data_IF_328768035403
#
_entry.id   IF_328768035403
#
_cell.length_a   1.000
_cell.length_b   1.000
_cell.length_c   1.000
_cell.angle_alpha   90.00
_cell.angle_beta   90.00
_cell.angle_gamma   90.00
#
_symmetry.space_group_name_H-M   'P 1'
#
loop_
_entity.id
_entity.type
_entity.pdbx_description
1 polymer ?
#
# COMPACT_ATOMS: atom_id res chain seq x y z
N UNK A 1 10.42 18.07 -7.83
CA UNK A 1 9.07 18.28 -7.38
C UNK A 1 8.64 17.21 -6.35
N UNK A 2 8.77 16.05 -6.74
CA UNK A 2 8.28 15.01 -5.60
C UNK A 2 9.36 14.27 -4.26
N UNK A 3 10.17 15.08 -4.36
CA UNK A 3 11.05 14.52 -3.44
C UNK A 3 10.99 15.79 -2.14
N UNK A 4 10.27 16.61 -2.31
CA UNK A 4 9.81 18.16 -1.38
C UNK A 4 8.45 17.18 -0.44
N UNK A 5 7.02 16.59 -1.90
CA UNK A 5 6.40 16.16 -0.88
C UNK A 5 6.54 15.09 0.01
N UNK A 6 7.54 13.93 -0.30
CA UNK A 6 7.72 12.82 0.58
C UNK A 6 8.59 13.32 2.03
N UNK A 7 9.14 14.43 2.26
CA UNK A 7 9.76 15.19 3.09
C UNK A 7 8.61 16.07 3.86
N UNK A 8 7.52 16.64 3.75
CA UNK A 8 6.45 17.16 4.07
C UNK A 8 5.95 16.19 4.84
N UNK A 9 5.60 14.68 4.15
CA UNK A 9 4.70 14.07 4.88
C UNK A 9 5.47 13.38 6.02
N UNK A 10 6.90 12.98 5.85
CA UNK A 10 7.49 12.50 7.27
C UNK A 10 7.41 13.84 8.37
N UNK A 11 7.33 14.85 8.00
CA UNK A 11 7.59 16.23 9.12
C UNK A 11 6.08 16.53 10.04
N UNK A 12 4.99 15.68 9.50
CA UNK A 12 3.71 16.16 9.43
C UNK A 12 3.41 14.46 9.99
N UNK A 13 3.58 13.36 9.66
CA UNK A 13 3.00 12.43 9.98
C UNK A 13 3.43 12.54 11.51
N UNK A 14 2.55 11.48 12.34
CA UNK A 14 3.13 11.06 13.46
C UNK A 14 3.49 10.32 13.95
N UNK A 15 4.62 10.35 14.90
CA UNK A 15 5.53 8.90 15.49
C UNK A 15 5.32 7.56 15.55
N UNK A 16 3.40 7.50 15.99
CA UNK A 16 2.79 7.07 16.24
C UNK A 16 2.00 6.27 15.00
N UNK A 17 1.71 6.89 13.82
CA UNK A 17 1.19 6.48 12.99
C UNK A 17 2.18 5.35 11.75
N UNK A 18 3.72 5.79 11.99
CA UNK A 18 4.52 5.07 11.39
C UNK A 18 4.22 3.35 12.03
N UNK A 19 4.69 3.95 13.75
CA UNK A 19 4.94 2.57 14.61
C UNK A 19 3.87 1.90 14.03
N UNK A 20 2.46 2.09 14.56
CA UNK A 20 1.27 1.22 14.07
C UNK A 20 1.04 0.98 12.37
N UNK A 21 1.74 1.49 11.33
CA UNK A 21 1.66 1.24 10.75
C UNK A 21 2.73 -0.15 10.39
N UNK A 22 4.18 -0.10 10.88
CA UNK A 22 5.21 -0.79 11.00
C UNK A 22 4.92 -2.29 12.04
N UNK A 23 4.24 -1.88 12.99
CA UNK A 23 3.27 -3.25 13.87
C UNK A 23 2.12 -4.08 13.10
N UNK A 24 1.65 -2.79 12.01
CA UNK A 24 0.39 -3.91 11.37
C UNK A 24 0.80 -4.90 10.38
N UNK A 25 1.88 -4.42 9.59
CA UNK A 25 2.85 -5.58 8.57
C UNK A 25 3.40 -6.51 9.45
N UNK A 26 4.60 -6.42 10.35
CA UNK A 26 4.94 -6.82 10.96
C UNK A 26 4.42 -8.01 11.87
N UNK A 27 2.70 -7.89 12.06
CA UNK A 27 2.22 -8.66 13.06
C UNK A 27 0.63 -9.49 11.84
N UNK A 28 1.16 -8.72 10.91
CA UNK A 28 -0.31 -9.36 9.99
C UNK A 28 -1.55 -8.90 10.40
N UNK A 29 -1.57 -7.70 10.73
CA UNK A 29 -2.79 -7.44 12.11
C UNK A 29 -3.58 -6.65 10.55
N UNK A 30 -4.70 -6.73 9.34
CA UNK A 30 -5.39 -6.01 8.98
C UNK A 30 -6.24 -4.76 9.41
N UNK A 31 -6.62 -5.37 10.89
CA UNK A 31 -7.65 -3.86 11.10
C UNK A 31 -6.88 -3.08 11.82
N UNK A 32 -5.52 -2.87 12.26
CA UNK A 32 -4.95 -2.18 12.14
C UNK A 32 -3.92 -1.59 11.17
N UNK A 33 -3.54 -2.13 10.68
CA UNK A 33 -3.36 -1.62 8.53
C UNK A 33 -4.29 -0.89 8.42
N UNK A 34 -5.73 -1.44 8.35
CA UNK A 34 -6.87 -0.55 7.83
C UNK A 34 -7.14 0.71 8.42
N UNK A 35 -7.08 0.54 10.00
CA UNK A 35 -7.27 1.89 10.57
C UNK A 35 -6.59 2.84 10.43
N UNK A 36 -5.17 2.76 10.47
CA UNK A 36 -3.73 3.58 10.69
C UNK A 36 -3.63 4.04 9.30
N UNK A 37 -4.16 3.14 8.02
CA UNK A 37 -3.94 3.84 6.80
C UNK A 37 -5.43 4.87 6.19
N UNK A 38 -6.30 4.74 6.88
CA UNK A 38 -7.21 5.49 6.58
C UNK A 38 -7.00 6.82 7.62
N UNK A 39 -5.99 6.53 9.23
CA UNK A 39 -5.81 8.07 9.71
C UNK A 39 -4.68 8.63 8.84
N UNK A 40 -4.08 7.98 8.15
CA UNK A 40 -3.14 8.49 7.23
C UNK A 40 -3.44 9.56 6.51
N UNK A 41 -4.47 8.49 5.43
CA UNK A 41 -5.20 9.56 4.44
C UNK A 41 -5.95 10.83 4.76
N UNK A 42 -6.59 10.45 6.14
CA UNK A 42 -7.52 11.67 6.69
C UNK A 42 -6.35 13.05 6.81
N UNK A 43 -5.09 12.64 7.85
CA UNK A 43 -4.28 13.58 8.65
C UNK A 43 -3.28 13.88 7.33
N UNK A 44 -2.72 13.07 6.26
CA UNK A 44 -1.45 13.73 5.76
C UNK A 44 -1.64 14.25 4.64
N UNK A 45 -2.43 13.78 3.67
CA UNK A 45 -2.49 14.51 2.17
C UNK A 45 -3.15 14.97 2.12
N UNK A 46 -3.41 16.30 1.56
CA UNK A 46 -4.43 17.36 0.99
C UNK A 46 -5.29 16.31 0.09
N UNK A 47 -6.29 16.79 0.16
CA UNK A 47 -7.60 16.05 -0.86
C UNK A 47 -7.12 16.45 -2.23
N UNK A 48 -6.45 17.58 -2.83
CA UNK A 48 -6.19 18.18 -3.69
C UNK A 48 -4.51 17.32 -4.43
N UNK A 49 -4.38 16.80 -3.42
CA UNK A 49 -2.55 15.62 -3.50
C UNK A 49 -3.25 14.58 -4.45
N UNK A 50 -4.63 13.99 -3.78
CA UNK A 50 -4.92 12.38 -4.38
C UNK A 50 -5.59 12.64 -5.15
N UNK A 51 -5.22 12.51 -6.60
CA UNK A 51 -5.79 12.90 -7.69
C UNK A 51 -6.36 11.25 -8.43
N UNK A 52 -5.32 10.07 -8.46
CA UNK A 52 -4.54 9.56 -9.36
C UNK A 52 -3.78 8.28 -8.71
N UNK A 53 -4.08 6.82 -8.94
CA UNK A 53 -3.72 5.77 -8.68
C UNK A 53 -2.60 6.05 -8.28
N UNK A 54 -1.43 6.95 -9.23
CA UNK A 54 -0.36 6.91 -8.78
C UNK A 54 0.59 8.10 -6.97
N UNK A 55 -0.48 8.55 -7.01
CA UNK A 55 -0.51 9.88 -5.73
C UNK A 55 -0.88 8.96 -4.78
N UNK A 56 -1.88 7.91 -4.35
CA UNK A 56 -1.62 6.97 -3.29
C UNK A 56 -0.59 5.88 -3.25
N UNK A 57 -0.08 5.64 -4.43
CA UNK A 57 0.93 4.57 -5.15
C UNK A 57 2.18 4.86 -4.19
N UNK A 58 2.65 6.83 -4.74
CA UNK A 58 3.93 7.13 -4.05
C UNK A 58 3.49 7.49 -2.21
N UNK A 59 2.64 8.36 -2.08
CA UNK A 59 2.28 7.91 -0.47
C UNK A 59 2.86 6.96 -0.25
N UNK A 60 2.43 5.66 -0.81
CA UNK A 60 2.42 4.81 0.39
C UNK A 60 4.41 4.22 0.16
N UNK A 61 4.49 3.84 -1.32
CA UNK A 61 5.92 3.60 -1.19
C UNK A 61 6.91 4.32 -0.48
N UNK A 62 6.44 5.74 -0.10
CA UNK A 62 6.93 7.02 0.89
C UNK A 62 7.17 6.13 2.44
N UNK A 63 5.80 5.88 2.85
CA UNK A 63 5.81 4.94 4.26
C UNK A 63 6.13 3.58 4.38
N UNK A 64 6.47 2.67 2.97
CA UNK A 64 7.31 1.14 3.36
C UNK A 64 8.83 1.37 3.11
N UNK A 65 9.36 2.81 2.55
CA UNK A 65 10.88 3.29 2.78
C UNK A 65 11.14 3.40 4.23
N UNK A 66 10.47 3.62 5.07
CA UNK A 66 10.95 3.36 6.24
C UNK A 66 10.96 1.80 6.94
N UNK A 67 10.12 1.28 6.62
CA UNK A 67 10.40 0.01 6.67
C UNK A 67 11.18 -1.01 6.28
N UNK A 68 12.67 -0.25 5.73
CA UNK A 68 13.45 -0.93 4.94
C UNK A 68 14.15 -1.50 5.95
N UNK A 69 14.51 -1.68 7.03
CA UNK A 69 15.00 -2.29 7.98
C UNK A 69 14.52 -3.46 8.10
N UNK A 70 13.43 -4.31 7.89
CA UNK A 70 12.61 -5.69 7.82
C UNK A 70 12.43 -6.14 6.55
N UNK A 71 11.63 -4.93 5.66
CA UNK A 71 10.94 -5.84 4.42
C UNK A 71 12.62 -4.93 3.23
N UNK A 72 12.81 -6.06 2.18
CA UNK A 72 13.35 -4.94 0.78
C UNK A 72 11.77 -5.01 -0.46
N UNK A 73 11.99 -3.21 -0.15
CA UNK A 73 11.20 -2.49 -0.79
C UNK A 73 11.09 -2.70 -2.71
N UNK A 74 10.97 -3.36 -3.18
CA UNK A 74 10.14 -3.18 -4.58
C UNK A 74 9.10 -2.25 -5.18
N UNK A 75 9.62 -1.60 -5.69
CA UNK A 75 8.21 -0.86 -6.90
C UNK A 75 8.72 -0.92 -8.23
N UNK A 76 7.63 -1.68 -8.96
CA UNK A 76 8.18 -1.47 -10.97
C UNK A 76 7.70 -0.02 -11.23
N UNK A 77 9.04 0.37 -11.49
CA UNK A 77 9.08 1.17 -12.70
C UNK A 77 9.92 0.68 -13.73
N UNK A 78 9.10 0.79 -14.97
CA UNK A 78 9.70 0.63 -16.15
C UNK A 78 9.05 -0.81 -17.23
N UNK A 79 8.03 -1.71 -16.98
CA UNK A 79 7.70 -2.55 -18.26
C UNK A 79 6.09 -2.51 -18.32
N UNK A 80 5.93 -1.06 -18.92
CA UNK A 80 5.28 -0.95 -20.13
C UNK A 80 3.64 -0.98 -19.97
N UNK A 81 3.27 -1.85 -18.87
CA UNK A 81 1.91 -2.01 -19.03
C UNK A 81 0.77 -1.85 -17.56
N UNK A 82 1.50 -0.89 -17.03
CA UNK A 82 0.37 -0.16 -15.69
C UNK A 82 1.65 0.04 -14.78
N UNK A 83 1.69 1.32 -14.15
CA UNK A 83 2.49 1.48 -13.09
C UNK A 83 1.51 1.35 -11.46
N UNK A 84 1.92 0.50 -10.55
CA UNK A 84 0.78 0.13 -9.56
C UNK A 84 1.20 -0.44 -8.67
N UNK A 85 2.30 -1.40 -8.45
CA UNK A 85 2.59 -2.09 -7.62
C UNK A 85 4.11 -1.90 -6.25
N UNK A 86 3.28 -2.30 -5.34
CA UNK A 86 4.70 -2.59 -4.02
C UNK A 86 4.24 -3.56 -3.28
N UNK A 87 5.83 -4.49 -3.61
CA UNK A 87 6.10 -5.59 -3.22
C UNK A 87 7.04 -5.45 -2.06
N UNK A 88 6.65 -5.67 -0.78
CA UNK A 88 7.32 -5.99 0.21
C UNK A 88 7.58 -7.63 0.53
N UNK A 89 9.41 -7.30 0.58
CA UNK A 89 9.60 -8.59 0.56
C UNK A 89 10.31 -8.87 2.27
N UNK A 90 9.83 -9.73 3.23
CA UNK A 90 10.38 -9.92 4.35
C UNK A 90 11.80 -10.34 4.27
N UNK A 91 12.75 -9.81 4.78
CA UNK A 91 14.06 -10.40 5.28
C UNK A 91 14.17 -11.62 6.58
N UNK A 92 13.03 -11.63 7.08
CA UNK A 92 12.79 -13.04 8.38
C UNK A 92 11.59 -13.19 7.88
N UNK A 93 11.65 -14.59 8.30
CA UNK A 93 10.64 -15.64 7.65
C UNK A 93 9.61 -15.92 8.97
N UNK A 94 9.68 -14.88 9.78
CA UNK A 94 8.72 -14.97 11.16
C UNK A 94 7.19 -13.88 10.43
N UNK A 95 8.03 -13.36 9.75
CA UNK A 95 6.57 -12.32 9.35
C UNK A 95 6.43 -12.55 7.39
N UNK A 96 4.99 -12.28 7.15
CA UNK A 96 5.07 -12.22 5.79
C UNK A 96 5.25 -11.24 5.09
N UNK A 97 5.89 -11.79 3.72
CA UNK A 97 6.08 -10.83 2.77
C UNK A 97 4.73 -10.38 2.02
N UNK A 98 4.49 -8.93 0.99
CA UNK A 98 3.11 -8.60 0.91
C UNK A 98 3.21 -8.10 -0.92
N UNK A 99 2.03 -7.94 -1.19
CA UNK A 99 1.82 -7.29 -2.30
C UNK A 99 0.73 -6.50 -2.50
N UNK A 100 1.32 -5.43 -3.03
CA UNK A 100 -0.26 -3.95 -2.83
C UNK A 100 -0.30 -3.66 -4.21
N UNK A 101 -1.48 -3.73 -4.30
CA UNK A 101 -1.96 -3.01 -5.68
C UNK A 101 -2.95 -1.83 -5.16
N UNK A 102 -2.73 -0.71 -6.35
CA UNK A 102 -3.55 0.47 -6.05
C UNK A 102 -4.61 0.46 -7.16
N UNK A 103 -6.22 0.94 -6.98
CA UNK A 103 -7.26 1.27 -7.66
C UNK A 103 -7.73 2.67 -7.55
N UNK A 104 -7.83 3.40 -8.39
CA UNK A 104 -8.57 4.80 -7.93
C UNK A 104 -9.85 4.94 -8.74
N UNK A 105 -11.01 5.48 -8.36
CA UNK A 105 -11.87 6.09 -8.92
C UNK A 105 -12.36 7.52 -9.19
N UNK A 106 -12.56 8.59 -10.00
CA UNK A 106 -13.02 10.06 -10.50
C UNK A 106 -14.01 10.04 -9.61
N UNK A 107 -15.46 9.30 -9.64
CA UNK A 107 -16.62 9.11 -9.71
C UNK A 107 -16.86 8.10 -8.55
N UNK A 108 -17.88 8.24 -7.49
CA UNK A 108 -18.05 7.34 -6.87
C UNK A 108 -18.87 6.01 -7.47
N UNK A 109 -18.20 4.85 -6.90
CA UNK A 109 -18.01 3.76 -7.50
C UNK A 109 -18.26 2.62 -6.59
N UNK A 110 -18.60 1.64 -6.74
CA UNK A 110 -18.49 0.06 -5.24
C UNK A 110 -17.03 0.00 -5.21
N UNK A 111 -16.08 0.90 -4.46
CA UNK A 111 -14.42 0.91 -3.79
C UNK A 111 -14.59 -0.95 -3.55
N UNK A 112 -15.80 -1.75 -2.97
CA UNK A 112 -15.51 -3.16 -2.69
C UNK A 112 -15.02 -4.15 -4.38
N UNK A 113 -15.83 -3.75 -5.44
CA UNK A 113 -15.79 -4.40 -6.56
C UNK A 113 -14.18 -4.21 -6.94
N UNK A 114 -14.07 -2.51 -6.71
CA UNK A 114 -12.86 -2.14 -7.45
C UNK A 114 -11.71 -2.79 -6.23
N UNK A 115 -11.43 -3.18 -5.23
CA UNK A 115 -10.25 -3.74 -4.47
C UNK A 115 -10.59 -4.98 -4.52
N UNK A 116 -11.62 -5.54 -4.61
CA UNK A 116 -11.67 -7.25 -5.39
C UNK A 116 -10.37 -7.29 -7.08
N UNK A 117 -10.73 -5.64 -8.37
CA UNK A 117 -10.01 -5.59 -9.36
C UNK A 117 -8.83 -5.73 -8.86
N UNK A 118 -8.11 -5.30 -8.01
CA UNK A 118 -7.05 -4.89 -7.64
C UNK A 118 -6.31 -6.57 -6.93
N UNK A 119 -6.90 -7.28 -6.61
CA UNK A 119 -6.85 -8.60 -5.70
C UNK A 119 -6.52 -9.12 -7.16
N UNK A 120 -7.67 -8.93 -8.13
CA UNK A 120 -7.54 -10.14 -9.44
C UNK A 120 -5.98 -9.74 -10.61
N UNK A 121 -5.88 -8.49 -10.49
CA UNK A 121 -4.61 -7.97 -10.62
C UNK A 121 -3.40 -8.73 -10.16
N UNK A 122 -3.30 -8.71 -8.95
CA UNK A 122 -2.40 -9.36 -8.18
C UNK A 122 -1.75 -10.82 -8.34
N UNK A 123 -2.73 -11.40 -8.54
CA UNK A 123 -3.29 -12.82 -9.29
C UNK A 123 -2.71 -12.70 -10.58
N UNK A 124 -3.16 -12.29 -11.35
CA UNK A 124 -3.10 -12.49 -13.04
C UNK A 124 -1.66 -11.85 -13.13
N UNK A 125 -0.56 -10.91 -12.49
CA UNK A 125 0.41 -10.49 -13.23
C UNK A 125 0.97 -11.55 -12.32
N UNK A 126 0.89 -11.88 -11.31
CA UNK A 126 1.96 -13.41 -10.60
C UNK A 126 2.89 -12.39 -9.83
N UNK A 127 2.98 -11.59 -9.19
CA UNK A 127 3.67 -10.88 -8.45
C UNK A 127 4.24 -11.50 -7.38
N UNK A 128 3.59 -12.59 -6.91
CA UNK A 128 4.22 -13.43 -6.21
C UNK A 128 5.26 -14.52 -6.49
N UNK A 129 5.26 -14.83 -7.69
CA UNK A 129 6.06 -15.74 -8.06
C UNK A 129 7.59 -15.77 -7.26
N UNK A 130 7.86 -14.81 -7.03
CA UNK A 130 9.50 -15.08 -6.77
C UNK A 130 9.36 -14.78 -4.78
N UNK A 131 8.57 -14.71 -4.39
CA UNK A 131 8.01 -14.31 -3.02
C UNK A 131 8.02 -15.95 -2.13
N UNK A 132 8.57 -16.16 -1.24
CA UNK A 132 8.55 -17.53 -0.24
C UNK A 132 7.58 -17.23 0.92
N UNK A 133 7.27 -18.22 1.44
CA UNK A 133 6.78 -18.78 2.78
C UNK A 133 5.34 -17.47 2.52
N UNK A 134 4.87 -16.64 3.89
CA UNK A 134 3.97 -16.28 4.34
C UNK A 134 3.79 -15.00 3.02
N UNK A 135 2.39 -14.88 2.60
CA UNK A 135 2.00 -14.15 1.30
C UNK A 135 1.16 -13.33 1.79
N UNK A 136 0.81 -12.28 1.76
CA UNK A 136 -0.19 -11.14 1.41
C UNK A 136 -0.55 -10.53 0.84
N UNK A 137 -1.66 -10.51 0.28
CA UNK A 137 -2.09 -9.66 -0.90
C UNK A 137 -3.10 -8.57 -0.46
N UNK A 138 -2.80 -7.11 -0.53
CA UNK A 138 -3.89 -6.02 -0.02
C UNK A 138 -3.68 -5.20 -1.72
N UNK A 139 -5.55 -5.42 -1.77
CA UNK A 139 -5.66 -3.95 -2.50
C UNK A 139 -6.44 -3.33 -2.07
N UNK A 140 -6.30 -1.95 -2.71
CA UNK A 140 -6.79 -1.18 -2.19
C UNK A 140 -7.36 -0.18 -3.47
N UNK A 141 -8.86 0.03 -3.10
CA UNK A 141 -9.41 1.12 -3.96
C UNK A 141 -9.80 2.19 -3.30
N UNK A 142 -9.58 3.18 -4.12
CA UNK A 142 -9.49 4.89 -2.98
C UNK A 142 -10.65 5.36 -4.03
N UNK A 143 -10.94 6.22 -3.71
CA UNK A 143 -12.44 7.82 -3.85
C UNK A 143 -11.88 9.02 -2.79
N UNK A 144 -10.90 10.19 -3.53
CA UNK A 144 -10.72 10.61 -2.19
C UNK A 144 -10.07 10.20 -0.84
N UNK A 145 -10.30 10.60 -0.30
CA UNK A 145 -10.12 9.79 1.30
C UNK A 145 -10.48 8.90 1.73
N UNK A 146 -11.65 8.40 0.58
CA UNK A 146 -12.35 6.84 0.79
C UNK A 146 -10.95 5.80 0.67
N UNK A 147 -11.30 4.59 1.21
CA UNK A 147 -10.43 3.53 0.96
C UNK A 147 -11.15 2.34 1.90
N UNK A 148 -11.28 1.42 0.59
CA UNK A 148 -11.88 0.12 0.76
C UNK A 148 -10.57 -0.78 0.77
N UNK A 149 -10.21 -1.55 1.79
CA UNK A 149 -8.85 -2.91 2.07
C UNK A 149 -9.39 -4.06 1.45
N UNK A 150 -8.96 -4.90 0.77
CA UNK A 150 -9.18 -6.75 0.53
C UNK A 150 -8.01 -6.92 0.98
N UNK A 151 -8.07 -7.98 2.21
CA UNK A 151 -7.08 -8.30 2.92
C UNK A 151 -6.71 -9.79 2.24
N UNK A 152 -5.88 -10.80 1.59
CA UNK A 152 -6.00 -12.24 1.71
C UNK A 152 -4.70 -12.44 1.89
N UNK A 153 -4.83 -13.90 2.60
CA UNK A 153 -3.45 -14.56 3.47
C UNK A 153 -3.69 -15.49 1.81
N UNK A 154 -2.62 -15.56 1.43
CA UNK A 154 -2.17 -16.82 0.19
C UNK A 154 -1.84 -18.25 0.69
N UNK A 155 -2.69 -18.67 0.49
CA UNK A 155 -2.62 -19.96 1.07
C UNK A 155 -1.57 -21.13 0.27
#
# INVERSE_FOLDING_TARGET
MYMIFICSYFQNAKDTDFENLYNAFETANEKLFTTTYRNILETLPSSFDLKDENSYHMMVLGLCAWMRNIYEVESNREEGLGRGDIVLIAKRNDIPSYVLEFKYSKEECDLDQLANVAIQQIIYKKYDMKLKDKIIYIGLAHHKKSVKVKWINKD
#
